data_IF_458538907942
#
_entry.id   IF_458538907942
#
_cell.length_a   1.000
_cell.length_b   1.000
_cell.length_c   1.000
_cell.angle_alpha   90.00
_cell.angle_beta   90.00
_cell.angle_gamma   90.00
#
_symmetry.space_group_name_H-M   'P 1'
#
loop_
_entity.id
_entity.type
_entity.pdbx_description
1 polymer ?
#
# COMPACT_ATOMS: atom_id res chain seq x y z
N UNK A 1 16.38 -2.44 -23.75
CA UNK A 1 16.70 -1.72 -22.41
C UNK A 1 15.26 -2.41 -21.85
N UNK A 2 15.46 -3.03 -21.00
CA UNK A 2 14.56 -3.47 -19.84
C UNK A 2 14.59 -3.07 -18.69
N UNK A 3 12.97 -2.34 -18.90
CA UNK A 3 12.29 -1.17 -18.05
C UNK A 3 11.80 -1.94 -16.95
N UNK A 4 12.13 -1.86 -15.77
CA UNK A 4 11.85 -2.30 -14.64
C UNK A 4 10.68 -1.45 -13.76
N UNK A 5 9.74 -2.44 -13.43
CA UNK A 5 8.63 -2.25 -12.94
C UNK A 5 8.49 -2.41 -11.33
N UNK A 6 9.12 -1.91 -10.57
CA UNK A 6 8.87 -1.94 -8.99
C UNK A 6 7.23 -1.47 -8.96
N UNK A 7 6.13 -2.52 -8.99
CA UNK A 7 5.38 -2.15 -8.60
C UNK A 7 5.03 -2.66 -7.38
N UNK A 8 4.29 -2.00 -6.50
CA UNK A 8 3.39 -2.19 -5.77
C UNK A 8 1.71 -2.59 -5.99
N UNK A 9 1.07 -3.45 -5.77
CA UNK A 9 -0.45 -4.12 -5.67
C UNK A 9 -0.54 -3.65 -4.54
N UNK A 10 -1.70 -2.87 -4.39
CA UNK A 10 -2.53 -2.32 -3.23
C UNK A 10 -3.63 -3.03 -3.33
N UNK A 11 -4.31 -3.73 -2.63
CA UNK A 11 -5.95 -4.04 -2.18
C UNK A 11 -6.28 -3.56 -1.15
N UNK A 12 -7.60 -2.78 -0.90
CA UNK A 12 -8.27 -2.72 -0.03
C UNK A 12 -9.47 -3.03 0.11
N UNK A 13 -10.33 -3.91 1.09
CA UNK A 13 -11.39 -4.53 1.36
C UNK A 13 -11.72 -5.71 0.17
N UNK A 14 -10.58 -6.15 0.02
CA UNK A 14 -10.30 -6.76 -0.87
C UNK A 14 -10.56 -6.67 -2.94
N UNK A 15 -10.85 -4.68 -2.90
CA UNK A 15 -10.55 -4.59 -4.18
C UNK A 15 -8.96 -3.64 -4.58
N UNK A 16 -8.91 -3.44 -5.68
CA UNK A 16 -7.69 -3.18 -6.09
C UNK A 16 -7.81 -1.65 -6.15
N UNK A 17 -6.91 -0.99 -5.57
CA UNK A 17 -7.25 0.79 -5.18
C UNK A 17 -6.58 1.20 -6.62
N UNK A 18 -7.60 2.48 -7.05
CA UNK A 18 -7.52 2.91 -8.56
C UNK A 18 -6.01 3.77 -9.06
N UNK A 19 -5.88 3.65 -9.94
CA UNK A 19 -4.89 4.03 -10.56
C UNK A 19 -4.70 5.39 -9.86
N UNK A 20 -5.39 6.80 -9.73
CA UNK A 20 -5.13 7.86 -9.34
C UNK A 20 -4.65 7.79 -7.54
N UNK A 21 -5.34 6.69 -6.94
CA UNK A 21 -5.09 6.19 -5.39
C UNK A 21 -3.27 5.57 -5.63
N UNK A 22 -2.73 4.93 -6.80
CA UNK A 22 -1.75 4.01 -6.71
C UNK A 22 -0.51 5.28 -7.65
N UNK A 23 -1.24 6.89 -7.82
CA UNK A 23 -0.23 7.79 -8.58
C UNK A 23 0.01 8.46 -7.14
N UNK A 24 -1.02 8.63 -6.07
CA UNK A 24 -0.87 9.30 -5.13
C UNK A 24 -0.08 8.78 -3.65
N UNK A 25 0.45 7.31 -3.86
CA UNK A 25 1.28 7.04 -3.01
C UNK A 25 2.71 7.58 -3.32
N UNK A 26 3.25 8.32 -2.21
CA UNK A 26 4.28 8.42 -2.27
C UNK A 26 5.46 7.93 -1.86
N UNK A 27 4.68 7.07 -0.61
CA UNK A 27 5.55 5.69 0.06
C UNK A 27 4.86 4.61 0.48
N UNK A 28 5.52 3.53 0.21
CA UNK A 28 5.04 1.90 0.78
C UNK A 28 5.90 1.48 2.04
N UNK A 29 5.58 1.28 3.53
CA UNK A 29 6.76 0.79 4.41
C UNK A 29 6.10 -0.61 5.04
N UNK A 30 6.45 -1.10 4.87
CA UNK A 30 6.39 -2.58 5.91
C UNK A 30 7.65 -3.01 6.48
N UNK A 31 7.35 -2.69 8.15
CA UNK A 31 7.96 -3.46 9.14
C UNK A 31 7.33 -4.64 9.74
N UNK A 32 8.26 -5.77 9.24
CA UNK A 32 8.44 -7.51 9.97
C UNK A 32 8.81 -7.51 10.65
N UNK A 33 8.67 -7.74 12.15
CA UNK A 33 9.71 -8.48 12.77
C UNK A 33 9.33 -9.43 14.03
N UNK A 34 10.11 -10.49 13.96
CA UNK A 34 9.98 -11.44 15.10
C UNK A 34 9.32 -11.05 16.42
N UNK A 35 9.07 -10.10 17.34
CA UNK A 35 8.77 -9.85 18.57
C UNK A 35 7.98 -8.51 18.70
N UNK A 36 7.40 -8.15 17.14
CA UNK A 36 6.62 -7.60 16.95
C UNK A 36 5.16 -7.83 16.34
N UNK A 37 3.93 -7.08 15.85
CA UNK A 37 3.28 -7.35 15.06
C UNK A 37 3.67 -6.71 13.96
N UNK A 38 3.09 -7.66 12.95
CA UNK A 38 3.77 -6.47 11.51
C UNK A 38 2.99 -5.84 10.52
N UNK A 39 3.34 -4.69 10.61
CA UNK A 39 3.20 -3.44 10.18
C UNK A 39 3.11 -2.85 8.70
N UNK A 40 2.26 -2.05 8.49
CA UNK A 40 2.32 -1.44 7.25
C UNK A 40 1.99 -0.05 7.32
N UNK A 41 2.60 0.89 6.33
CA UNK A 41 2.19 2.31 6.49
C UNK A 41 2.42 2.98 5.06
N UNK A 42 1.18 3.33 4.36
CA UNK A 42 0.96 4.13 3.35
C UNK A 42 1.13 5.39 3.39
N UNK A 43 1.89 5.96 2.67
CA UNK A 43 1.59 8.10 2.74
C UNK A 43 0.99 8.36 1.74
N UNK A 44 0.57 8.94 1.36
CA UNK A 44 -0.22 9.39 0.09
C UNK A 44 -0.05 10.91 0.24
N UNK A 45 0.35 11.32 -1.28
CA UNK A 45 0.19 12.48 -1.39
C UNK A 45 -1.64 13.25 -1.78
N UNK A 46 -1.97 14.09 -0.76
CA UNK A 46 -3.10 14.39 -0.76
C UNK A 46 -3.64 15.99 -1.11
N UNK A 47 -3.13 16.50 -2.16
CA UNK A 47 -3.44 17.99 -2.19
C UNK A 47 -4.61 18.54 -2.18
N UNK A 48 -5.55 17.81 -2.60
CA UNK A 48 -6.90 18.13 -2.63
C UNK A 48 -8.27 18.05 -1.23
N UNK A 49 -7.38 16.82 -0.45
CA UNK A 49 -8.16 16.79 0.95
C UNK A 49 -8.87 15.60 0.39
N UNK A 50 -8.81 14.70 -0.38
CA UNK A 50 -9.74 13.84 -0.99
C UNK A 50 -9.32 12.44 -0.45
N UNK A 51 -8.04 12.04 -0.41
CA UNK A 51 -8.11 10.75 -0.04
C UNK A 51 -8.19 10.65 1.74
N UNK A 52 -8.07 11.99 2.63
CA UNK A 52 -8.32 11.86 3.65
C UNK A 52 -9.65 11.75 4.33
N UNK A 53 -11.26 11.94 3.10
CA UNK A 53 -12.42 11.66 3.71
C UNK A 53 -12.97 10.68 3.13
N UNK A 54 -11.92 9.45 1.84
CA UNK A 54 -12.43 9.23 1.09
C UNK A 54 -12.62 7.53 2.32
N UNK A 55 -14.14 7.00 1.87
CA UNK A 55 -14.55 6.02 2.70
C UNK A 55 -14.04 4.38 2.22
N UNK A 56 -13.17 4.49 1.42
CA UNK A 56 -11.75 3.42 1.19
C UNK A 56 -11.60 2.92 2.21
N UNK A 57 -10.45 4.28 2.93
CA UNK A 57 -9.95 4.38 3.98
C UNK A 57 -10.39 3.81 5.39
N UNK A 58 -11.82 3.97 5.74
CA UNK A 58 -11.88 3.77 6.53
C UNK A 58 -11.16 2.56 7.60
N UNK A 59 -11.18 2.85 9.03
CA UNK A 59 -10.68 2.38 10.07
C UNK A 59 -11.17 0.14 9.55
N UNK A 60 -10.73 0.23 9.92
CA UNK A 60 -10.67 -1.79 9.76
C UNK A 60 -11.27 -2.30 8.32
N UNK A 61 -10.91 -1.74 7.63
CA UNK A 61 -10.55 -2.41 5.89
C UNK A 61 -9.30 -3.08 6.02
N UNK A 62 -9.82 -4.29 5.37
CA UNK A 62 -8.24 -5.29 4.98
C UNK A 62 -7.46 -4.35 4.08
N UNK A 63 -6.31 -4.37 4.33
CA UNK A 63 -5.50 -4.23 3.26
C UNK A 63 -4.57 -5.14 2.80
N UNK A 64 -4.31 -5.55 1.98
CA UNK A 64 -3.02 -6.68 0.83
C UNK A 64 -2.08 -5.90 0.40
N UNK A 65 -0.59 -6.22 0.45
CA UNK A 65 0.26 -5.63 -0.46
C UNK A 65 1.12 -6.79 -0.82
N UNK A 66 1.57 -6.85 -1.92
CA UNK A 66 1.64 -7.85 -3.03
C UNK A 66 2.89 -7.07 -3.86
N UNK A 67 4.09 -7.59 -3.78
CA UNK A 67 4.85 -7.09 -5.09
C UNK A 67 5.06 -8.14 -6.10
N UNK A 68 4.94 -7.40 -7.19
CA UNK A 68 5.76 -8.34 -8.27
C UNK A 68 6.93 -8.02 -8.51
N UNK A 69 7.42 -9.04 -9.17
CA UNK A 69 9.08 -8.70 -9.81
C UNK A 69 8.74 -9.83 -11.12
N UNK A 70 9.41 -9.33 -11.97
CA UNK A 70 9.32 -10.00 -13.48
C UNK A 70 10.12 -11.36 -13.33
N UNK A 71 9.72 -11.95 -14.14
CA UNK A 71 9.65 -13.49 -14.43
C UNK A 71 11.47 -14.22 -14.72
N UNK A 72 12.07 -13.19 -14.52
CA UNK A 72 13.46 -13.41 -15.14
C UNK A 72 14.56 -12.87 -13.55
N UNK A 73 14.06 -12.45 -13.12
CA UNK A 73 14.19 -12.42 -11.52
C UNK A 73 14.21 -14.11 -10.82
N UNK A 74 14.94 -14.54 -10.38
CA UNK A 74 14.32 -15.84 -9.50
C UNK A 74 13.92 -15.87 -8.30
N UNK A 75 12.99 -14.71 -7.68
CA UNK A 75 12.39 -14.30 -6.79
C UNK A 75 10.49 -14.43 -7.13
N UNK A 76 10.22 -15.08 -7.00
CA UNK A 76 8.76 -15.04 -7.01
C UNK A 76 8.11 -13.78 -6.20
N UNK A 77 6.99 -12.69 -7.09
CA UNK A 77 6.65 -12.04 -6.46
C UNK A 77 5.87 -12.59 -5.59
N UNK A 78 4.67 -11.86 -4.09
CA UNK A 78 4.74 -12.33 -3.07
C UNK A 78 3.92 -11.25 -2.40
N UNK A 79 3.00 -11.60 -1.58
CA UNK A 79 1.96 -10.55 -0.75
C UNK A 79 2.89 -10.80 0.21
N UNK A 80 3.40 -9.04 0.78
CA UNK A 80 4.19 -9.24 1.70
C UNK A 80 3.58 -8.28 3.29
N UNK A 81 2.44 -8.08 3.31
CA UNK A 81 1.88 -7.67 3.95
C UNK A 81 0.25 -8.27 3.98
N UNK A 82 -0.60 -8.08 5.15
CA UNK A 82 -2.01 -8.92 4.95
C UNK A 82 -2.23 -8.28 6.65
N UNK A 83 -3.65 -7.01 6.62
CA UNK A 83 -3.62 -6.53 8.15
C UNK A 83 -5.20 -5.93 7.58
N UNK A 84 -5.38 -4.71 8.12
CA UNK A 84 -6.13 -3.73 7.95
C UNK A 84 -5.97 -2.42 8.71
N UNK A 85 -6.58 -1.27 8.11
CA UNK A 85 -6.84 -0.07 8.47
C UNK A 85 -6.92 0.51 9.98
N UNK A 86 -5.65 0.61 10.86
CA UNK A 86 -5.78 0.83 11.79
C UNK A 86 -5.93 2.55 12.67
N UNK A 87 -5.52 3.16 12.10
CA UNK A 87 -5.58 4.79 11.57
C UNK A 87 -5.42 5.47 10.26
N UNK A 88 -6.09 6.33 10.29
CA UNK A 88 -5.84 7.44 9.41
C UNK A 88 -5.04 8.86 9.97
N UNK A 89 -3.77 9.38 9.70
CA UNK A 89 -3.04 10.49 9.99
C UNK A 89 -2.85 11.56 9.08
N UNK A 90 -3.63 13.31 9.02
CA UNK A 90 -3.25 13.80 8.43
C UNK A 90 -2.17 14.52 8.34
N UNK A 91 -1.38 14.88 7.71
CA UNK A 91 -0.28 15.87 7.77
C UNK A 91 -0.15 16.89 7.14
N UNK A 92 -0.41 17.91 7.31
CA UNK A 92 -0.74 19.77 6.79
C UNK A 92 -0.23 20.53 6.84
N UNK A 93 1.16 20.11 7.76
CA UNK A 93 2.05 21.07 7.74
C UNK A 93 2.93 21.55 6.35
#
# INVERSE_FOLDING_TARGET
MTKYKSHFIIKINGTQVSEEFNNAVDEVIVDSSLNMPCMASIRLYDAELKWVDDASLDIGKTVVITVEIDEQSTGAGGTIFTGEITSLEPNFS
#
